data_IF_562142065762
#
_entry.id   IF_562142065762
#
_cell.length_a   1.000
_cell.length_b   1.000
_cell.length_c   1.000
_cell.angle_alpha   90.00
_cell.angle_beta   90.00
_cell.angle_gamma   90.00
#
_symmetry.space_group_name_H-M   'P 1'
#
loop_
_entity.id
_entity.type
_entity.pdbx_description
1 polymer ?
#
# COMPACT_ATOMS: atom_id res chain seq x y z
N UNK A 1 -8.34 -18.58 14.69
CA UNK A 1 -6.93 -18.26 15.16
C UNK A 1 -6.01 -19.30 14.61
N UNK A 2 -4.45 -18.84 13.77
CA UNK A 2 -4.43 -19.65 13.12
C UNK A 2 -3.15 -20.69 14.02
N UNK A 3 -3.04 -21.97 14.46
CA UNK A 3 -2.00 -22.97 15.30
C UNK A 3 -0.48 -22.64 15.12
N UNK A 4 -0.04 -22.52 13.83
CA UNK A 4 1.22 -22.30 13.80
C UNK A 4 2.07 -20.87 13.58
N UNK A 5 1.16 -19.74 13.32
CA UNK A 5 1.09 -18.05 13.96
C UNK A 5 1.96 -17.89 14.98
N UNK A 6 1.05 -18.50 16.24
CA UNK A 6 1.42 -18.50 17.64
C UNK A 6 2.90 -18.90 17.97
N UNK A 7 2.86 -20.72 17.52
CA UNK A 7 4.15 -20.80 17.74
C UNK A 7 5.44 -20.38 17.16
N UNK A 8 5.89 -19.62 16.35
CA UNK A 8 6.45 -19.00 15.60
C UNK A 8 6.63 -17.15 15.87
N UNK A 9 5.06 -17.00 16.93
CA UNK A 9 5.17 -15.42 17.34
C UNK A 9 4.96 -14.54 16.00
N UNK A 10 5.01 -14.65 15.13
CA UNK A 10 4.36 -14.52 13.87
C UNK A 10 3.06 -13.06 14.11
N UNK A 11 3.39 -11.99 13.53
CA UNK A 11 2.29 -10.34 13.53
C UNK A 11 1.56 -10.81 12.14
N UNK A 12 0.09 -10.91 12.38
CA UNK A 12 -0.44 -10.80 11.07
C UNK A 12 -0.96 -9.14 11.12
N UNK A 13 -0.76 -8.49 10.04
CA UNK A 13 -0.86 -7.18 9.74
C UNK A 13 -1.75 -7.40 8.39
N UNK A 14 -2.86 -6.12 8.63
CA UNK A 14 -3.88 -6.21 6.99
C UNK A 14 -3.98 -4.47 7.33
N UNK A 15 -3.51 -4.09 6.29
CA UNK A 15 -3.80 -3.05 5.53
C UNK A 15 -4.81 -2.36 4.90
N UNK A 16 -5.12 -1.52 4.74
CA UNK A 16 -6.45 -0.87 3.64
C UNK A 16 -6.05 0.58 3.86
N UNK A 17 -5.92 1.32 2.52
CA UNK A 17 -5.24 2.44 2.26
C UNK A 17 -6.52 3.45 1.10
N UNK A 18 -7.66 3.97 1.44
CA UNK A 18 -8.22 4.72 0.75
C UNK A 18 -7.87 6.50 0.57
N UNK A 19 -8.47 6.93 -0.85
CA UNK A 19 -8.07 8.36 -1.34
C UNK A 19 -9.06 8.59 -1.93
N UNK A 20 -10.27 9.77 -2.01
CA UNK A 20 -10.63 10.46 -2.30
C UNK A 20 -10.87 11.38 -2.10
N UNK A 21 -11.48 12.24 -3.40
CA UNK A 21 -11.55 13.66 -2.70
C UNK A 21 -10.58 14.72 -4.63
N UNK A 22 -10.43 16.13 -4.44
CA UNK A 22 -10.56 16.92 -5.82
C UNK A 22 -9.03 17.29 -5.43
N UNK A 23 -8.19 17.40 -6.72
CA UNK A 23 -7.27 18.19 -6.56
C UNK A 23 -7.73 20.06 -6.97
N UNK A 24 -7.37 20.65 -6.16
CA UNK A 24 -7.90 22.03 -7.02
C UNK A 24 -6.40 22.50 -8.05
N UNK A 25 -7.05 23.47 -8.65
CA UNK A 25 -6.03 23.82 -9.80
C UNK A 25 -4.85 24.46 -9.19
N UNK A 26 -4.56 24.97 -8.20
CA UNK A 26 -3.64 25.66 -7.26
C UNK A 26 -2.47 24.88 -6.93
N UNK A 27 -3.55 23.64 -6.23
CA UNK A 27 -2.29 22.60 -6.05
C UNK A 27 -1.53 21.54 -7.38
N UNK A 28 -1.95 21.92 -7.76
CA UNK A 28 -1.49 21.14 -9.48
C UNK A 28 -0.40 22.09 -9.94
N UNK A 29 -0.74 23.35 -10.24
CA UNK A 29 0.63 24.13 -10.60
C UNK A 29 1.81 23.94 -9.34
N UNK A 30 1.37 23.90 -8.10
CA UNK A 30 2.10 23.70 -7.00
C UNK A 30 3.04 22.54 -6.88
N UNK A 31 2.43 21.22 -7.73
CA UNK A 31 2.75 19.93 -7.56
C UNK A 31 3.57 19.89 -9.39
N UNK A 32 3.39 20.58 -10.16
CA UNK A 32 4.08 20.90 -11.53
C UNK A 32 5.38 21.36 -12.06
N UNK A 33 6.56 20.55 -11.13
CA UNK A 33 7.65 20.85 -11.55
C UNK A 33 8.10 18.95 -11.88
N UNK A 34 7.39 17.90 -11.54
CA UNK A 34 7.49 16.80 -11.95
C UNK A 34 7.59 15.73 -13.19
N UNK A 35 6.08 16.52 -13.84
CA UNK A 35 5.85 16.32 -15.41
C UNK A 35 5.13 14.85 -15.25
N UNK A 36 4.45 14.38 -13.99
CA UNK A 36 3.77 13.15 -13.77
C UNK A 36 2.07 13.65 -13.93
N UNK A 37 1.27 13.39 -14.23
CA UNK A 37 -0.25 13.63 -15.25
C UNK A 37 -1.07 13.25 -13.88
N UNK A 38 -1.06 14.14 -12.78
CA UNK A 38 -2.07 13.93 -11.77
C UNK A 38 -3.63 14.17 -11.82
N UNK A 39 -4.16 12.83 -11.39
CA UNK A 39 -5.10 12.65 -11.74
C UNK A 39 -6.01 12.57 -10.31
N UNK A 40 -6.81 13.03 -9.88
CA UNK A 40 -7.48 13.40 -8.95
C UNK A 40 -8.52 12.21 -8.89
N UNK A 41 -8.54 11.53 -7.84
CA UNK A 41 -10.09 10.38 -7.35
C UNK A 41 -11.00 11.22 -7.32
N UNK A 42 -11.73 11.94 -8.08
CA UNK A 42 -13.08 12.76 -7.93
C UNK A 42 -14.22 11.85 -8.36
N UNK A 43 -14.41 11.39 -9.39
CA UNK A 43 -15.43 9.94 -9.77
C UNK A 43 -15.02 8.82 -9.01
N UNK A 44 -14.17 8.08 -9.22
CA UNK A 44 -13.75 6.94 -8.66
C UNK A 44 -12.67 6.88 -7.15
N UNK A 45 -13.09 6.53 -6.25
CA UNK A 45 -12.62 6.07 -4.87
C UNK A 45 -10.94 5.17 -5.28
N UNK A 46 -10.01 5.96 -4.86
CA UNK A 46 -8.75 5.08 -5.09
C UNK A 46 -8.17 4.05 -3.41
N UNK A 47 -8.27 2.85 -3.83
CA UNK A 47 -8.31 1.71 -2.83
C UNK A 47 -6.99 0.97 -2.98
N UNK A 48 -6.69 0.41 -2.09
CA UNK A 48 -5.32 -0.60 -1.77
C UNK A 48 -5.73 -1.60 -0.74
N UNK A 49 -5.60 -2.78 -0.45
CA UNK A 49 -5.54 -3.00 0.64
C UNK A 49 -4.21 -4.09 0.57
N UNK A 50 -3.70 -4.64 1.83
CA UNK A 50 -2.53 -5.83 1.88
C UNK A 50 -2.80 -6.13 3.19
N UNK A 51 -1.96 -7.24 2.97
CA UNK A 51 -1.90 -8.50 4.44
C UNK A 51 -0.39 -8.70 4.18
N UNK A 52 0.44 -8.61 5.22
CA UNK A 52 1.46 -8.65 6.18
C UNK A 52 1.72 -9.66 7.34
N UNK A 53 2.93 -10.20 7.50
CA UNK A 53 3.68 -11.03 7.95
C UNK A 53 4.97 -10.60 8.84
N UNK A 54 4.69 -10.31 9.77
CA UNK A 54 5.94 -9.98 10.86
C UNK A 54 6.50 -10.38 11.46
N UNK A 55 7.49 -10.13 12.24
CA UNK A 55 8.26 -10.78 13.27
C UNK A 55 8.45 -12.40 12.65
N UNK A 56 9.18 -12.57 11.21
CA UNK A 56 9.50 -13.56 10.59
C UNK A 56 11.08 -13.23 11.33
N UNK A 57 11.76 -14.59 12.09
CA UNK A 57 13.11 -14.64 13.18
C UNK A 57 13.03 -13.28 13.87
N UNK A 58 12.04 -12.59 14.35
CA UNK A 58 12.16 -11.35 14.65
C UNK A 58 12.96 -10.41 14.45
N UNK A 59 13.20 -10.63 12.91
CA UNK A 59 14.10 -9.57 11.94
C UNK A 59 13.41 -9.07 10.70
N UNK A 60 12.67 -9.90 10.20
CA UNK A 60 11.56 -9.49 8.98
C UNK A 60 10.22 -9.28 8.87
N UNK A 61 9.85 -8.56 8.25
CA UNK A 61 8.52 -8.44 7.80
C UNK A 61 8.29 -8.69 5.94
N UNK A 62 7.60 -9.54 5.97
CA UNK A 62 6.39 -9.38 4.47
C UNK A 62 5.54 -8.69 3.88
N UNK A 63 4.68 -7.83 3.56
CA UNK A 63 4.02 -7.49 2.96
C UNK A 63 3.46 -7.59 1.54
N UNK A 64 2.13 -7.81 1.92
CA UNK A 64 1.37 -7.94 0.11
C UNK A 64 0.12 -6.75 0.19
N UNK A 65 0.65 -6.27 -0.77
CA UNK A 65 0.31 -5.04 -1.53
C UNK A 65 -1.07 -5.40 -2.60
N UNK A 66 -2.33 -5.01 -3.17
CA UNK A 66 -2.88 -5.48 -3.76
C UNK A 66 -3.54 -3.76 -4.08
N UNK A 67 -3.70 -3.25 -5.36
CA UNK A 67 -4.29 -2.35 -5.96
C UNK A 67 -5.44 -2.97 -6.39
N UNK A 68 -7.02 -2.37 -5.89
CA UNK A 68 -7.99 -2.06 -6.21
C UNK A 68 -8.27 -1.46 -7.40
N UNK A 69 -8.14 -0.31 -7.80
CA UNK A 69 -8.66 0.49 -8.79
C UNK A 69 -7.63 1.22 -9.80
N UNK A 70 -7.58 1.81 -11.11
CA UNK A 70 -6.61 2.23 -11.41
C UNK A 70 -5.10 1.61 -11.97
N UNK A 71 -5.83 0.05 -12.72
CA UNK A 71 -4.86 -0.52 -13.59
C UNK A 71 -4.74 -0.82 -14.98
N UNK A 72 -5.19 0.39 -15.32
CA UNK A 72 -5.17 0.72 -16.84
C UNK A 72 -3.84 1.51 -16.72
N UNK A 73 -3.73 2.48 -15.84
CA UNK A 73 -2.40 3.61 -15.76
C UNK A 73 -1.48 2.76 -16.18
N UNK A 74 -0.33 3.14 -17.27
CA UNK A 74 1.09 2.80 -18.37
C UNK A 74 1.92 2.03 -17.04
N UNK A 75 1.83 2.37 -15.84
CA UNK A 75 2.97 2.21 -14.88
C UNK A 75 2.03 1.50 -13.42
N UNK A 76 0.43 0.98 -13.71
CA UNK A 76 0.04 0.69 -12.21
C UNK A 76 0.28 -1.02 -12.29
N UNK A 77 0.67 -1.16 -11.04
CA UNK A 77 1.55 -2.40 -10.52
C UNK A 77 -0.07 -2.87 -9.45
N UNK A 78 -0.64 -4.25 -10.18
CA UNK A 78 -1.83 -4.51 -9.55
C UNK A 78 -1.48 -5.09 -8.12
N UNK A 79 -0.01 -5.78 -8.07
CA UNK A 79 0.49 -6.59 -6.84
C UNK A 79 1.69 -5.99 -6.70
N UNK A 80 2.01 -5.79 -4.88
CA UNK A 80 3.60 -5.49 -5.00
C UNK A 80 3.68 -5.92 -3.42
N UNK A 81 4.87 -7.07 -3.23
CA UNK A 81 5.53 -7.64 -2.26
C UNK A 81 6.39 -6.31 -1.94
N UNK A 82 6.18 -6.33 -0.93
CA UNK A 82 7.37 -5.31 -0.05
C UNK A 82 8.29 -6.10 0.91
N UNK A 83 9.76 -6.36 1.37
CA UNK A 83 9.82 -6.70 2.41
C UNK A 83 11.15 -5.70 3.28
N UNK A 84 10.67 -5.35 4.87
CA UNK A 84 11.34 -4.93 5.62
C UNK A 84 11.82 -5.88 6.15
N UNK A 85 13.16 -4.93 7.25
CA UNK A 85 14.28 -5.21 7.67
C UNK A 85 14.02 -4.13 9.09
N UNK A 86 13.75 -4.64 10.21
CA UNK A 86 13.64 -4.00 11.56
C UNK A 86 13.69 -5.03 13.02
N UNK A 87 14.38 -4.31 13.88
CA UNK A 87 14.17 -5.08 15.08
C UNK A 87 12.58 -5.08 15.44
N UNK A 88 11.55 -6.22 15.68
CA UNK A 88 11.01 -6.42 16.42
C UNK A 88 10.64 -7.16 17.56
N UNK A 89 10.72 -5.96 18.57
CA UNK A 89 10.73 -6.55 20.07
C UNK A 89 8.87 -6.45 20.96
#
# INVERSE_FOLDING_TARGET
RIPFMKKLNWREIVSFRCAWGDLSDENIAISQPAGIPLIAPNNDPYYEYGFGIGNIFKVFRIDFNFRGNYLDAPDARPFGVTGSFGFYF
#
